data_IF_457638885257
#
_entry.id   IF_457638885257
#
_cell.length_a   1.000
_cell.length_b   1.000
_cell.length_c   1.000
_cell.angle_alpha   90.00
_cell.angle_beta   90.00
_cell.angle_gamma   90.00
#
_symmetry.space_group_name_H-M   'P 1'
#
loop_
_entity.id
_entity.type
_entity.pdbx_description
1 polymer ?
#
# COMPACT_ATOMS: atom_id res chain seq x y z
N UNK A 1 -0.72 -2.91 -19.57
CA UNK A 1 -2.32 -3.53 -19.49
C UNK A 1 -3.14 -2.35 -19.91
N UNK A 2 -3.17 -2.26 -20.52
CA UNK A 2 -4.55 -0.55 -20.95
C UNK A 2 -6.02 -1.07 -20.63
N UNK A 3 -6.60 -2.31 -20.07
CA UNK A 3 -7.47 -2.37 -19.48
C UNK A 3 -8.50 -1.41 -18.65
N UNK A 4 -9.56 -1.37 -18.47
CA UNK A 4 -10.39 -0.55 -17.93
C UNK A 4 -10.69 -1.12 -16.38
N UNK A 5 -10.28 -0.73 -15.02
CA UNK A 5 -10.42 -1.14 -14.19
C UNK A 5 -11.88 -1.45 -13.90
N UNK A 6 -12.30 -2.81 -13.14
CA UNK A 6 -13.33 -3.27 -13.13
C UNK A 6 -13.05 -3.82 -11.77
N UNK A 7 -13.74 -2.64 -10.65
CA UNK A 7 -13.86 -3.06 -9.63
C UNK A 7 -14.95 -3.35 -8.55
N UNK A 8 -14.88 -4.80 -7.96
CA UNK A 8 -16.04 -5.00 -7.03
C UNK A 8 -15.93 -4.59 -5.87
N UNK A 9 -16.96 -4.50 -4.77
CA UNK A 9 -17.26 -3.88 -3.92
C UNK A 9 -18.11 -5.04 -3.07
N UNK A 10 -17.50 -5.78 -2.21
CA UNK A 10 -18.23 -6.95 -1.11
C UNK A 10 -18.32 -6.56 0.46
N UNK A 11 -19.70 -7.28 0.91
CA UNK A 11 -19.41 -7.21 2.39
C UNK A 11 -18.66 -7.11 3.32
N UNK A 12 -18.38 -6.34 4.53
CA UNK A 12 -16.94 -6.91 5.28
C UNK A 12 -17.53 -8.27 6.58
N UNK A 13 -16.77 -9.19 5.82
CA UNK A 13 -17.11 -10.17 6.86
C UNK A 13 -17.03 -9.93 8.03
N UNK A 14 -17.63 -10.37 9.12
CA UNK A 14 -18.56 -9.84 10.61
C UNK A 14 -17.21 -10.19 11.57
N UNK A 15 -16.60 -11.15 11.24
CA UNK A 15 -15.47 -11.76 12.12
C UNK A 15 -14.39 -10.72 11.85
N UNK A 16 -13.94 -10.03 10.51
CA UNK A 16 -13.12 -8.85 11.01
C UNK A 16 -13.50 -7.23 11.00
N UNK A 17 -14.65 -7.18 11.92
CA UNK A 17 -15.19 -5.95 12.25
C UNK A 17 -14.00 -5.45 13.07
N UNK A 18 -13.91 -5.64 14.32
CA UNK A 18 -13.59 -5.84 15.35
C UNK A 18 -12.13 -6.03 15.37
N UNK A 19 -11.60 -6.28 14.42
CA UNK A 19 -9.81 -6.46 13.79
C UNK A 19 -9.62 -5.60 12.62
N UNK A 20 -10.27 -5.30 12.06
CA UNK A 20 -9.71 -4.25 10.99
C UNK A 20 -9.66 -2.98 11.30
N UNK A 21 -8.39 -2.10 10.92
CA UNK A 21 -7.72 -1.20 11.10
C UNK A 21 -8.33 -0.31 9.83
N UNK A 22 -9.48 0.76 9.89
CA UNK A 22 -9.45 1.60 8.75
C UNK A 22 -9.03 2.36 8.10
N UNK A 23 -8.12 2.83 9.64
CA UNK A 23 -7.11 3.70 8.46
C UNK A 23 -5.91 3.92 9.46
N UNK A 24 -4.48 3.77 9.00
CA UNK A 24 -3.54 3.64 9.62
C UNK A 24 -2.58 4.90 9.29
N UNK A 25 -1.75 5.54 9.60
CA UNK A 25 -0.62 6.71 9.63
C UNK A 25 0.76 6.13 10.48
N UNK A 26 1.67 6.16 9.76
CA UNK A 26 3.12 5.79 10.68
C UNK A 26 3.55 7.84 11.21
N UNK A 27 4.04 7.65 12.45
CA UNK A 27 4.50 8.56 13.08
C UNK A 27 6.42 8.20 12.63
N UNK A 28 6.59 9.49 11.82
CA UNK A 28 7.80 9.41 11.22
C UNK A 28 9.00 10.08 12.62
N UNK A 29 8.73 10.79 13.29
CA UNK A 29 9.69 12.00 13.76
C UNK A 29 10.76 10.86 14.30
N UNK A 30 10.87 9.77 15.20
CA UNK A 30 11.42 8.72 15.97
C UNK A 30 12.12 8.30 14.90
N UNK A 31 11.92 8.00 13.26
CA UNK A 31 12.33 7.09 12.71
C UNK A 31 13.34 8.47 11.81
N UNK A 32 12.90 9.55 11.92
CA UNK A 32 13.97 11.07 11.36
C UNK A 32 15.04 11.55 12.08
N UNK A 33 14.43 11.52 13.46
CA UNK A 33 15.59 11.83 14.73
C UNK A 33 16.30 10.43 14.36
N UNK A 34 16.34 9.22 14.46
CA UNK A 34 17.32 8.23 14.48
C UNK A 34 18.40 8.72 13.12
N UNK A 35 18.02 9.78 12.01
CA UNK A 35 19.24 9.94 10.92
C UNK A 35 18.22 9.37 9.94
N UNK A 36 17.88 9.18 9.27
CA UNK A 36 17.12 8.29 7.93
C UNK A 36 16.50 10.06 7.26
N UNK A 37 16.69 10.23 6.38
CA UNK A 37 16.47 11.28 5.59
C UNK A 37 15.74 10.95 4.26
N UNK A 38 15.70 10.12 4.15
CA UNK A 38 15.68 9.80 2.41
C UNK A 38 14.01 9.60 2.05
N UNK A 39 13.47 10.21 0.87
CA UNK A 39 12.29 10.09 0.82
C UNK A 39 11.84 8.62 1.00
N UNK A 40 10.56 8.13 1.35
CA UNK A 40 9.46 6.85 0.98
C UNK A 40 9.44 7.38 -0.68
N UNK A 41 9.10 6.09 -0.90
CA UNK A 41 8.66 5.89 -2.58
C UNK A 41 7.22 6.31 -2.69
N UNK A 42 6.26 6.77 -3.30
CA UNK A 42 5.02 7.09 -3.49
C UNK A 42 4.25 5.46 -3.98
N UNK A 43 3.25 5.54 -3.14
CA UNK A 43 2.32 4.31 -3.88
C UNK A 43 2.23 4.45 -5.25
N UNK A 44 1.76 5.13 -5.86
CA UNK A 44 1.33 4.82 -7.00
C UNK A 44 3.24 4.17 -8.25
N UNK A 45 4.41 4.70 -7.71
CA UNK A 45 5.66 4.18 -8.29
C UNK A 45 5.60 2.82 -7.40
N UNK A 46 5.94 2.58 -6.43
CA UNK A 46 5.81 1.19 -5.33
C UNK A 46 4.78 0.12 -6.03
N UNK A 47 3.34 0.18 -6.35
CA UNK A 47 2.64 -0.28 -7.11
C UNK A 47 3.80 -0.50 -8.67
N UNK A 48 3.83 0.19 -9.36
CA UNK A 48 4.10 -0.06 -10.71
C UNK A 48 5.92 -1.05 -10.88
N UNK A 49 6.53 -0.35 -10.07
CA UNK A 49 7.41 -0.98 -9.99
C UNK A 49 7.27 -2.38 -9.44
N UNK A 50 6.82 -3.02 -8.34
CA UNK A 50 6.43 -4.27 -7.87
C UNK A 50 5.80 -5.23 -8.67
N UNK A 51 4.90 -4.38 -9.43
CA UNK A 51 3.63 -5.20 -10.76
C UNK A 51 4.63 -5.52 -11.91
N UNK A 52 5.25 -4.66 -12.53
CA UNK A 52 5.85 -4.42 -13.99
C UNK A 52 7.19 -5.21 -13.48
N UNK A 53 8.26 -4.74 -12.62
CA UNK A 53 9.42 -5.07 -12.07
C UNK A 53 9.69 -6.65 -11.67
N UNK A 54 8.62 -7.03 -11.09
CA UNK A 54 9.06 -8.10 -10.26
C UNK A 54 7.50 -9.07 -10.12
N UNK A 55 6.54 -8.70 -10.25
CA UNK A 55 5.19 -9.92 -10.32
C UNK A 55 5.08 -10.58 -11.55
N UNK A 56 5.24 -9.09 -12.91
CA UNK A 56 4.56 -10.02 -14.29
C UNK A 56 5.98 -10.15 -14.70
N UNK A 57 7.22 -10.68 -14.77
CA UNK A 57 8.67 -11.03 -15.02
C UNK A 57 8.06 -12.61 -15.51
N UNK A 58 8.50 -13.24 -16.36
CA UNK A 58 8.53 -14.20 -16.13
C UNK A 58 9.12 -15.32 -15.28
#
# INVERSE_FOLDING_TARGET
>A
MGLEPNIEYIDMPPELRGMYQYFTRAEMGKLRAAGYAAPFTALEDGVRDYVQGYLAKD
#
